data_IF_744305129863
#
_entry.id   IF_744305129863
#
_cell.length_a   1.000
_cell.length_b   1.000
_cell.length_c   1.000
_cell.angle_alpha   90.00
_cell.angle_beta   90.00
_cell.angle_gamma   90.00
#
_symmetry.space_group_name_H-M   'P 1'
#
loop_
_entity.id
_entity.type
_entity.pdbx_description
1 polymer ?
#
# COMPACT_ATOMS: atom_id res chain seq x y z
N UNK A 1 17.40 56.92 0.28
CA UNK A 1 16.77 55.57 0.62
C UNK A 1 15.11 55.06 0.27
N UNK A 2 15.30 53.76 -0.86
CA UNK A 2 13.72 54.23 -1.19
C UNK A 2 12.90 53.43 -0.54
N UNK A 3 12.52 54.58 0.33
CA UNK A 3 10.63 53.61 1.10
C UNK A 3 10.15 52.96 -0.04
N UNK A 4 9.91 51.77 -0.03
CA UNK A 4 9.72 51.25 -1.14
C UNK A 4 8.25 50.24 0.03
N UNK A 5 7.02 50.87 0.15
CA UNK A 5 5.55 50.53 0.07
C UNK A 5 4.68 50.07 -1.19
N UNK A 6 4.05 49.22 -1.13
CA UNK A 6 3.70 48.76 -2.45
C UNK A 6 2.02 48.87 -2.47
N UNK A 7 1.70 49.59 -3.54
CA UNK A 7 0.10 49.67 -4.02
C UNK A 7 -0.60 49.27 -5.58
N UNK A 8 -0.34 48.25 -5.67
CA UNK A 8 0.01 47.33 -6.96
C UNK A 8 -1.56 47.82 -7.21
N UNK A 9 -1.56 48.70 -8.44
CA UNK A 9 -1.83 48.23 -9.90
C UNK A 9 -1.42 49.26 -10.72
N UNK A 10 -0.63 48.79 -12.53
CA UNK A 10 -0.62 47.53 -12.91
C UNK A 10 1.13 46.91 -13.06
N UNK A 11 0.67 45.85 -12.38
CA UNK A 11 1.56 44.41 -12.61
C UNK A 11 3.18 44.48 -13.08
N UNK A 12 3.84 44.42 -11.74
CA UNK A 12 4.89 43.67 -11.32
C UNK A 12 5.20 43.81 -10.05
N UNK A 13 5.21 43.79 -8.91
CA UNK A 13 5.59 44.23 -7.81
C UNK A 13 6.75 43.30 -7.57
N UNK A 14 8.15 44.20 -7.74
CA UNK A 14 9.60 43.93 -7.90
C UNK A 14 9.82 42.89 -6.39
N UNK A 15 10.63 41.80 -6.46
CA UNK A 15 11.58 41.09 -5.84
C UNK A 15 11.23 40.01 -4.08
N UNK A 16 10.20 40.03 -3.97
CA UNK A 16 9.78 39.38 -2.83
C UNK A 16 8.29 38.74 -2.88
N UNK A 17 7.37 37.86 -3.04
CA UNK A 17 6.62 37.49 -2.47
C UNK A 17 6.02 36.61 -1.24
N UNK A 18 5.53 37.74 -0.34
CA UNK A 18 5.12 36.97 1.09
C UNK A 18 4.81 35.66 1.44
N UNK A 19 5.44 34.85 1.73
CA UNK A 19 4.60 33.27 1.89
C UNK A 19 3.70 33.01 3.53
N UNK A 20 2.59 32.64 3.20
CA UNK A 20 1.92 32.65 4.00
C UNK A 20 1.10 30.97 4.01
N UNK A 21 0.39 31.01 4.79
CA UNK A 21 -0.45 29.43 5.34
C UNK A 21 -1.42 29.61 4.50
N UNK A 22 -2.10 28.29 4.34
CA UNK A 22 -3.02 27.87 3.11
C UNK A 22 -4.08 28.11 4.17
N UNK A 23 -5.30 28.30 3.26
CA UNK A 23 -6.44 28.33 4.53
C UNK A 23 -6.25 29.74 5.35
N UNK A 24 -5.99 30.97 5.53
CA UNK A 24 -5.61 31.74 5.95
C UNK A 24 -6.25 33.24 5.17
N UNK A 25 -6.93 33.99 5.81
CA UNK A 25 -7.33 35.28 5.25
C UNK A 25 -6.16 35.68 4.39
N UNK A 26 -5.10 35.52 5.35
CA UNK A 26 -4.04 36.27 4.39
C UNK A 26 -3.62 35.80 3.26
N UNK A 27 -3.91 34.82 3.09
CA UNK A 27 -3.97 33.99 1.50
C UNK A 27 -4.97 34.25 0.52
N UNK A 28 -5.69 35.30 0.82
CA UNK A 28 -6.63 35.99 -0.01
C UNK A 28 -6.23 37.51 -0.25
N UNK A 29 -4.31 37.94 0.15
CA UNK A 29 -4.36 39.00 -0.09
C UNK A 29 -3.26 39.05 -1.35
N UNK A 30 -3.31 40.25 -2.04
CA UNK A 30 -2.40 40.93 -3.07
C UNK A 30 -0.86 40.01 -2.43
N UNK A 31 -0.08 39.83 -3.68
CA UNK A 31 1.78 39.61 -4.09
C UNK A 31 1.90 38.60 -2.68
N UNK A 32 1.30 37.20 -2.57
CA UNK A 32 1.52 36.39 -2.08
C UNK A 32 1.54 34.92 -2.42
N UNK A 33 2.25 34.43 -1.72
CA UNK A 33 2.64 33.16 -2.39
C UNK A 33 2.28 31.97 -0.98
N UNK A 34 1.33 30.79 -1.39
CA UNK A 34 0.82 30.41 -0.47
C UNK A 34 1.36 29.05 -0.31
N UNK A 35 1.78 28.34 0.86
CA UNK A 35 2.73 27.07 1.05
C UNK A 35 1.99 26.15 0.41
N UNK A 36 3.02 25.38 -0.19
CA UNK A 36 2.50 24.03 -1.21
C UNK A 36 1.65 23.17 0.23
N UNK A 37 1.04 22.14 0.12
CA UNK A 37 0.77 21.29 0.99
C UNK A 37 2.04 20.23 0.98
N UNK A 38 2.26 20.28 2.42
CA UNK A 38 3.37 18.83 2.23
C UNK A 38 2.79 18.13 0.78
N UNK A 39 4.26 17.30 0.53
CA UNK A 39 3.99 16.45 -0.48
C UNK A 39 3.41 14.95 0.09
N UNK A 40 1.96 14.53 -0.18
CA UNK A 40 1.65 13.37 0.21
C UNK A 40 2.72 12.24 -0.64
N UNK A 41 3.02 10.98 -0.73
CA UNK A 41 3.27 10.31 -1.23
C UNK A 41 2.53 9.23 -1.79
N UNK A 42 1.54 9.77 -1.55
CA UNK A 42 0.28 8.87 -2.55
C UNK A 42 0.71 7.74 -3.65
N UNK A 43 1.44 8.02 -4.48
CA UNK A 43 1.15 7.50 -5.65
C UNK A 43 2.98 6.95 -5.63
N UNK A 44 3.35 6.88 -4.50
CA UNK A 44 4.84 6.14 -3.93
C UNK A 44 4.85 4.94 -4.30
N UNK A 45 5.41 4.08 -4.26
CA UNK A 45 5.04 2.19 -4.59
C UNK A 45 5.48 1.93 -3.42
N UNK A 46 4.64 1.50 -2.68
CA UNK A 46 5.54 0.82 -1.23
C UNK A 46 6.01 -0.51 -1.21
N UNK A 47 7.02 -1.07 -0.26
CA UNK A 47 7.51 -1.99 -0.78
C UNK A 47 6.32 -2.92 0.22
N UNK A 48 6.38 -4.01 -0.66
CA UNK A 48 5.82 -5.21 -0.11
C UNK A 48 6.29 -5.78 1.24
N UNK A 49 5.22 -6.02 2.00
CA UNK A 49 5.71 -6.80 3.66
C UNK A 49 6.06 -8.13 3.31
N UNK A 50 6.78 -8.87 4.00
CA UNK A 50 7.13 -10.28 3.84
C UNK A 50 6.03 -11.18 4.32
N UNK A 51 5.30 -12.00 2.98
CA UNK A 51 4.27 -12.87 3.37
C UNK A 51 4.56 -13.78 4.45
N UNK A 52 3.30 -14.19 4.62
CA UNK A 52 3.58 -15.55 5.63
C UNK A 52 3.54 -16.82 4.92
N UNK A 53 3.30 -16.64 3.70
CA UNK A 53 3.10 -17.65 2.65
C UNK A 53 4.21 -17.53 2.39
N UNK A 54 5.36 -16.73 2.00
CA UNK A 54 7.13 -17.01 2.41
C UNK A 54 7.37 -17.89 2.86
N UNK A 55 7.18 -17.45 4.09
CA UNK A 55 7.69 -18.42 5.58
C UNK A 55 7.47 -19.59 5.23
N UNK A 56 6.17 -19.84 5.04
CA UNK A 56 5.28 -21.37 5.13
C UNK A 56 6.09 -22.12 3.51
N UNK A 57 5.81 -21.21 2.62
CA UNK A 57 6.93 -22.09 1.09
C UNK A 57 8.27 -22.53 1.86
N UNK A 58 9.03 -21.69 2.36
CA UNK A 58 10.41 -22.00 2.68
C UNK A 58 10.83 -23.26 3.48
N UNK A 59 9.70 -22.93 4.62
CA UNK A 59 9.71 -24.52 5.30
C UNK A 59 8.63 -25.92 4.55
N UNK A 60 8.63 -25.57 3.53
CA UNK A 60 7.94 -26.95 3.06
C UNK A 60 6.44 -27.29 3.24
N UNK A 61 6.00 -26.26 4.15
CA UNK A 61 4.47 -26.71 4.51
C UNK A 61 3.33 -26.38 3.58
N UNK A 62 4.04 -26.00 2.54
CA UNK A 62 2.62 -25.57 1.43
C UNK A 62 2.73 -26.97 0.80
N UNK A 63 1.26 -27.16 0.40
CA UNK A 63 1.32 -28.51 -1.09
C UNK A 63 1.30 -27.98 -2.21
N UNK A 64 2.10 -27.61 -2.79
CA UNK A 64 2.56 -26.70 -3.77
C UNK A 64 4.32 -27.58 -4.24
N UNK A 65 4.53 -27.98 -5.06
CA UNK A 65 5.92 -28.08 -5.55
C UNK A 65 6.10 -27.31 -7.42
N UNK A 66 7.45 -27.27 -7.35
CA UNK A 66 8.11 -26.92 -9.15
C UNK A 66 8.42 -28.45 -9.34
N UNK A 67 7.64 -28.52 -10.50
CA UNK A 67 7.80 -29.71 -11.34
C UNK A 67 9.29 -29.47 -12.64
N UNK A 68 10.79 -29.84 -12.46
CA UNK A 68 11.11 -29.60 -13.23
C UNK A 68 11.76 -31.14 -14.10
N UNK A 69 10.96 -30.52 -15.25
CA UNK A 69 11.06 -31.88 -16.19
C UNK A 69 12.87 -31.94 -16.73
N UNK A 70 12.85 -33.15 -17.30
CA UNK A 70 14.70 -33.07 -17.77
C UNK A 70 14.98 -32.74 -19.32
N UNK A 71 14.03 -31.44 -19.19
CA UNK A 71 13.62 -30.48 -20.79
C UNK A 71 13.67 -29.20 -20.22
N UNK A 72 13.53 -29.07 -19.47
CA UNK A 72 13.57 -26.94 -18.60
C UNK A 72 12.87 -26.56 -19.63
N UNK A 73 11.71 -26.67 -20.47
CA UNK A 73 11.30 -25.45 -21.58
C UNK A 73 10.09 -24.71 -20.81
N UNK A 74 9.50 -25.43 -19.69
CA UNK A 74 8.30 -25.21 -19.25
C UNK A 74 8.35 -25.52 -17.23
N UNK A 75 7.76 -24.42 -16.75
CA UNK A 75 7.55 -24.62 -15.66
C UNK A 75 6.24 -24.77 -14.98
N UNK A 76 6.01 -26.31 -14.75
CA UNK A 76 4.57 -26.90 -14.12
C UNK A 76 4.27 -26.80 -12.97
N UNK A 77 3.67 -25.97 -12.10
CA UNK A 77 3.06 -26.60 -10.71
C UNK A 77 2.27 -27.48 -10.75
N UNK A 78 3.08 -27.76 -9.80
CA UNK A 78 2.46 -29.71 -8.97
C UNK A 78 1.99 -29.58 -7.86
N UNK A 79 0.90 -29.71 -7.58
CA UNK A 79 -0.04 -30.27 -6.36
C UNK A 79 0.55 -31.60 -5.92
N UNK A 80 0.81 -31.57 -4.37
CA UNK A 80 0.58 -32.68 -3.93
C UNK A 80 -0.17 -33.32 -3.49
N UNK A 81 -1.21 -32.35 -3.04
CA UNK A 81 -2.32 -32.72 -2.59
C UNK A 81 -3.15 -31.99 -3.75
N UNK A 82 -4.69 -32.91 -4.15
CA UNK A 82 -5.64 -32.33 -5.34
C UNK A 82 -6.06 -31.37 -4.07
N UNK A 83 -6.28 -29.68 -5.55
CA UNK A 83 -6.89 -28.65 -4.56
C UNK A 83 -8.14 -29.09 -4.14
N UNK A 84 -8.54 -30.13 -4.50
CA UNK A 84 -10.59 -30.28 -4.14
C UNK A 84 -10.67 -30.95 -2.96
N UNK A 85 -9.36 -31.65 -2.53
CA UNK A 85 -8.88 -32.30 -0.95
C UNK A 85 -8.55 -31.35 0.10
N UNK A 86 -8.05 -30.10 -0.13
CA UNK A 86 -7.45 -29.00 0.42
C UNK A 86 -8.48 -28.73 1.79
N UNK A 87 -7.84 -28.31 2.94
CA UNK A 87 -8.58 -27.26 3.47
C UNK A 87 -8.42 -25.89 3.15
N UNK A 88 -9.53 -24.91 2.51
CA UNK A 88 -9.60 -23.54 2.02
C UNK A 88 -9.64 -22.94 3.14
N UNK A 89 -9.94 -23.40 4.92
CA UNK A 89 -10.10 -22.54 6.04
C UNK A 89 -8.46 -22.12 6.21
N UNK A 90 -7.35 -23.25 5.50
CA UNK A 90 -6.38 -22.79 6.36
C UNK A 90 -5.20 -21.96 5.42
N UNK A 91 -5.62 -22.93 3.82
CA UNK A 91 -4.31 -22.62 2.81
C UNK A 91 -4.96 -21.12 1.65
N UNK A 92 -6.10 -21.12 1.84
CA UNK A 92 -7.02 -20.44 1.18
C UNK A 92 -6.34 -18.59 1.54
N UNK A 93 -6.61 -18.48 2.59
CA UNK A 93 -6.41 -17.41 3.18
C UNK A 93 -4.47 -16.97 3.18
N UNK A 94 -3.60 -18.30 3.00
CA UNK A 94 -2.69 -18.05 3.36
C UNK A 94 -2.22 -17.72 2.15
N UNK A 95 -2.85 -18.27 0.54
CA UNK A 95 -2.49 -17.80 -0.89
C UNK A 95 -2.86 -16.63 -1.25
N UNK A 96 -4.09 -15.79 -0.56
CA UNK A 96 -4.53 -14.60 -0.88
C UNK A 96 -2.78 -13.68 -0.18
N UNK A 97 -2.99 -14.10 1.24
CA UNK A 97 -1.58 -13.23 1.77
C UNK A 97 -0.11 -13.47 0.87
N UNK A 98 -0.34 -14.60 -0.12
CA UNK A 98 1.28 -14.52 -0.93
C UNK A 98 1.20 -13.74 -2.31
N UNK A 99 -0.39 -12.99 -2.63
CA UNK A 99 -0.15 -12.24 -3.45
C UNK A 99 0.63 -10.87 -3.39
N UNK A 100 0.81 -10.43 -2.24
CA UNK A 100 1.54 -9.19 -2.23
C UNK A 100 3.08 -9.57 -2.71
N UNK A 101 3.33 -10.44 -2.81
CA UNK A 101 4.76 -11.33 -3.58
C UNK A 101 5.33 -10.86 -4.66
N UNK A 102 5.92 -10.18 -4.63
CA UNK A 102 6.62 -9.65 -6.32
C UNK A 102 7.68 -10.59 -7.01
N UNK A 103 8.20 -11.14 -5.60
CA UNK A 103 9.88 -11.73 -6.27
C UNK A 103 9.51 -13.06 -6.66
N UNK A 104 10.05 -14.10 -8.05
CA UNK A 104 9.91 -15.05 -8.74
C UNK A 104 10.93 -16.00 -7.34
N UNK A 105 10.15 -17.44 -7.07
CA UNK A 105 9.66 -18.00 -7.63
C UNK A 105 8.06 -17.80 -6.62
N UNK A 106 8.16 -17.50 -5.23
CA UNK A 106 6.85 -17.17 -4.57
C UNK A 106 5.51 -16.75 -5.47
N UNK A 107 5.74 -15.54 -6.28
CA UNK A 107 4.55 -14.45 -7.38
C UNK A 107 3.60 -15.36 -8.15
N UNK A 108 4.69 -16.55 -8.59
CA UNK A 108 3.96 -17.16 -9.51
C UNK A 108 3.44 -18.16 -9.15
N UNK A 109 3.13 -19.08 -8.10
CA UNK A 109 2.96 -19.88 -6.99
C UNK A 109 2.04 -19.35 -6.37
N UNK A 110 1.73 -18.18 -5.63
CA UNK A 110 0.63 -17.42 -4.68
C UNK A 110 -0.41 -17.45 -5.76
N UNK A 111 -0.43 -16.73 -7.10
CA UNK A 111 -1.26 -16.56 -8.28
C UNK A 111 -1.84 -18.40 -8.91
N UNK A 112 -1.00 -18.86 -9.20
CA UNK A 112 -1.55 -20.22 -9.93
C UNK A 112 -2.56 -20.55 -8.60
N UNK A 113 -1.59 -20.53 -7.28
CA UNK A 113 -2.89 -21.42 -6.21
C UNK A 113 -3.41 -20.47 -6.09
N UNK A 114 -3.73 -19.89 -5.65
CA UNK A 114 -5.34 -19.17 -5.66
C UNK A 114 -6.27 -18.96 -6.63
N UNK A 115 -5.75 -19.46 -8.30
CA UNK A 115 -6.58 -19.17 -8.93
C UNK A 115 -7.35 -21.10 -9.17
N UNK A 116 -5.98 -22.03 -8.96
CA UNK A 116 -6.47 -23.44 -8.60
C UNK A 116 -7.71 -23.39 -7.82
N UNK A 117 -6.96 -23.12 -6.33
CA UNK A 117 -8.56 -22.99 -5.07
C UNK A 117 -9.98 -23.03 -5.43
N UNK A 118 -9.59 -20.98 -6.40
CA UNK A 118 -11.21 -20.89 -6.13
C UNK A 118 -11.91 -21.46 -7.53
N UNK A 119 -11.01 -22.13 -8.44
CA UNK A 119 -11.65 -22.85 -9.53
C UNK A 119 -12.05 -24.36 -8.85
N UNK A 120 -11.59 -25.44 -8.47
CA UNK A 120 -11.82 -26.15 -7.73
C UNK A 120 -12.89 -25.88 -6.22
N UNK A 121 -13.41 -24.47 -5.73
CA UNK A 121 -13.71 -24.42 -4.90
C UNK A 121 -15.21 -23.64 -5.17
N UNK A 122 -15.68 -23.33 -6.24
CA UNK A 122 -17.07 -23.31 -6.68
C UNK A 122 -17.62 -24.51 -7.21
N UNK A 123 -16.85 -25.28 -7.20
CA UNK A 123 -18.13 -26.19 -7.58
C UNK A 123 -18.28 -27.40 -6.19
N UNK A 124 -18.08 -26.77 -5.33
CA UNK A 124 -17.85 -28.02 -3.82
C UNK A 124 -17.97 -26.85 -2.44
N UNK A 125 -18.26 -25.90 -2.56
CA UNK A 125 -18.22 -25.14 -1.62
C UNK A 125 -18.88 -23.69 -1.67
N UNK A 126 -19.62 -22.80 -0.70
CA UNK A 126 -20.24 -21.76 -0.75
C UNK A 126 -19.24 -21.13 -0.42
N UNK A 127 -18.38 -20.51 -1.38
CA UNK A 127 -16.99 -19.62 -1.09
C UNK A 127 -17.73 -18.05 -0.05
N UNK A 128 -18.42 -17.67 0.27
CA UNK A 128 -19.35 -16.94 0.95
C UNK A 128 -18.79 -17.23 2.40
N UNK A 129 -18.90 -17.84 2.95
CA UNK A 129 -18.62 -18.55 4.25
C UNK A 129 -17.20 -17.89 4.43
N UNK A 130 -16.52 -18.30 3.57
CA UNK A 130 -14.81 -18.44 3.95
C UNK A 130 -14.17 -16.99 3.14
N UNK A 131 -14.92 -16.31 2.92
CA UNK A 131 -14.69 -15.00 2.16
C UNK A 131 -14.81 -13.91 3.50
N UNK A 132 -15.92 -14.28 4.13
CA UNK A 132 -16.29 -13.53 5.25
C UNK A 132 -15.30 -13.15 6.54
N UNK A 133 -14.60 -14.57 6.42
CA UNK A 133 -13.01 -14.78 7.83
C UNK A 133 -12.40 -14.03 7.33
N UNK A 134 -12.30 -13.94 5.68
CA UNK A 134 -10.69 -13.14 5.47
C UNK A 134 -11.03 -11.54 5.15
N UNK A 135 -12.55 -11.20 5.75
CA UNK A 135 -12.02 -9.66 5.85
C UNK A 135 -11.42 -9.16 7.19
N UNK A 136 -10.20 -8.90 6.94
CA UNK A 136 -9.34 -8.55 7.94
C UNK A 136 -10.30 -7.46 8.91
N UNK A 137 -10.70 -6.92 10.16
CA UNK A 137 -11.07 -6.13 10.97
C UNK A 137 -10.18 -4.97 10.58
N UNK A 138 -10.44 -3.96 9.77
CA UNK A 138 -9.73 -2.92 9.01
C UNK A 138 -8.69 -2.90 9.93
N UNK A 139 -7.12 -2.75 9.91
CA UNK A 139 -5.89 -2.64 10.20
C UNK A 139 -6.29 -1.30 10.61
N UNK A 140 -6.16 -1.20 12.45
CA UNK A 140 -6.32 0.48 13.18
C UNK A 140 -5.44 1.12 12.35
N UNK A 141 -5.16 2.57 11.75
CA UNK A 141 -4.40 3.09 11.24
C UNK A 141 -3.80 3.21 12.46
N UNK A 142 -2.62 3.26 11.81
CA UNK A 142 -0.98 4.06 12.57
C UNK A 142 -1.69 4.98 13.77
N UNK A 143 -1.98 4.56 14.84
CA UNK A 143 -1.83 6.05 16.07
C UNK A 143 -0.29 5.88 16.19
N UNK A 144 0.12 7.11 16.23
CA UNK A 144 1.33 8.01 17.46
C UNK A 144 2.50 8.09 16.09
N UNK A 145 2.29 9.15 15.70
CA UNK A 145 3.30 9.61 15.89
C UNK A 145 3.18 11.35 16.17
N UNK A 146 3.59 11.65 17.37
CA UNK A 146 3.40 13.00 18.66
C UNK A 146 3.21 13.85 17.13
N UNK A 147 2.25 14.76 17.05
CA UNK A 147 2.13 16.10 16.60
C UNK A 147 2.79 16.68 17.34
N UNK A 148 4.14 16.93 18.37
CA UNK A 148 4.84 18.42 19.14
C UNK A 148 4.67 19.10 18.02
N UNK A 149 3.68 20.01 18.15
CA UNK A 149 3.88 21.15 17.41
C UNK A 149 5.08 21.99 18.22
N UNK A 150 5.66 22.69 18.40
CA UNK A 150 6.34 23.87 19.78
C UNK A 150 5.32 25.11 19.46
N UNK A 151 3.96 25.02 19.97
CA UNK A 151 3.48 26.41 20.10
C UNK A 151 4.69 27.34 20.67
N UNK A 152 5.21 28.19 20.05
CA UNK A 152 5.80 29.13 20.33
C UNK A 152 4.88 30.11 20.59
N UNK A 153 4.16 30.63 21.96
CA UNK A 153 3.15 31.47 22.50
C UNK A 153 4.18 32.64 22.52
N UNK A 154 4.74 33.40 21.35
CA UNK A 154 5.39 34.87 21.87
C UNK A 154 4.10 35.62 23.02
N UNK A 155 4.34 35.53 24.36
CA UNK A 155 4.34 36.68 24.89
C UNK A 155 4.71 37.96 24.05
N UNK A 156 3.85 39.14 24.46
CA UNK A 156 4.59 40.62 23.90
C UNK A 156 3.77 41.20 25.34
N UNK A 157 4.82 42.00 25.88
CA UNK A 157 4.33 42.93 26.76
C UNK A 157 4.74 44.16 25.80
#
# INVERSE_FOLDING_TARGET
MPSTSCWCQPRTCPGILRRVPAFTVQACQRCVVVWSPCPIPVFCIRPARVSRFRGFFLRGDIPISRECGTRCVKHFIKWHTPPEQLNYQRFLPLFFDGLCESTFPYREFARHGVSDLLIAGTERQPLNTIMDGMRTPGEPLLQNSKRTSPRNIATFG
#
